data_IF_297031562403
#
_entry.id   IF_297031562403
#
_cell.length_a   1.000
_cell.length_b   1.000
_cell.length_c   1.000
_cell.angle_alpha   90.00
_cell.angle_beta   90.00
_cell.angle_gamma   90.00
#
_symmetry.space_group_name_H-M   'P 1'
#
loop_
_entity.id
_entity.type
_entity.pdbx_description
1 polymer ?
#
# COMPACT_ATOMS: atom_id res chain seq x y z
N UNK A 1 -54.11 -5.76 -11.46
CA UNK A 1 -52.07 -5.46 -12.09
C UNK A 1 -51.93 -5.99 -11.11
N UNK A 2 -50.69 -7.41 -10.97
CA UNK A 2 -49.98 -7.61 -10.00
C UNK A 2 -48.25 -7.09 -10.47
N UNK A 3 -47.92 -5.85 -9.71
CA UNK A 3 -46.68 -5.59 -10.03
C UNK A 3 -45.67 -6.74 -9.67
N UNK A 4 -44.79 -7.63 -10.43
CA UNK A 4 -43.81 -8.32 -9.51
C UNK A 4 -42.74 -7.62 -9.74
N UNK A 5 -42.48 -7.70 -8.12
CA UNK A 5 -41.66 -7.56 -8.03
C UNK A 5 -40.24 -7.98 -8.19
N UNK A 6 -39.48 -7.49 -9.14
CA UNK A 6 -37.88 -7.78 -10.01
C UNK A 6 -37.33 -8.17 -8.61
N UNK A 7 -36.84 -9.19 -8.48
CA UNK A 7 -36.22 -9.84 -7.54
C UNK A 7 -34.89 -8.98 -7.96
N UNK A 8 -34.23 -8.34 -6.85
CA UNK A 8 -32.66 -7.99 -7.28
C UNK A 8 -31.74 -8.74 -7.27
N UNK A 9 -31.37 -9.12 -8.17
CA UNK A 9 -30.22 -10.78 -8.49
C UNK A 9 -29.15 -10.68 -7.14
N UNK A 10 -29.24 -11.46 -6.76
CA UNK A 10 -28.05 -11.32 -5.04
C UNK A 10 -26.95 -11.96 -5.49
N UNK A 11 -26.00 -10.80 -4.94
CA UNK A 11 -24.32 -10.92 -5.45
C UNK A 11 -24.09 -11.71 -3.93
N UNK A 12 -22.95 -12.56 -4.05
CA UNK A 12 -22.79 -13.15 -3.16
C UNK A 12 -20.98 -13.49 -3.67
N UNK A 13 -20.13 -13.14 -2.69
CA UNK A 13 -18.60 -13.10 -2.56
C UNK A 13 -18.60 -14.12 -1.78
N UNK A 14 -17.25 -15.78 -2.14
CA UNK A 14 -16.90 -16.88 -1.55
C UNK A 14 -15.80 -17.15 -1.89
N UNK A 15 -15.37 -18.05 -1.50
CA UNK A 15 -13.55 -18.26 -1.16
C UNK A 15 -14.08 -19.44 -2.48
N UNK A 16 -13.57 -19.42 -3.28
CA UNK A 16 -13.07 -20.50 -4.70
C UNK A 16 -12.85 -22.10 -4.22
N UNK A 17 -13.55 -22.46 -4.35
CA UNK A 17 -13.41 -24.32 -4.57
C UNK A 17 -13.04 -24.78 -5.65
N UNK A 18 -12.86 -25.92 -5.67
CA UNK A 18 -12.11 -26.96 -7.16
C UNK A 18 -13.24 -27.08 -7.92
N UNK A 19 -14.23 -27.11 -8.08
CA UNK A 19 -15.30 -26.81 -9.24
C UNK A 19 -15.34 -25.90 -9.69
N UNK A 20 -14.65 -24.52 -9.04
CA UNK A 20 -14.34 -22.96 -10.25
C UNK A 20 -13.35 -23.38 -10.94
N UNK A 21 -12.37 -24.22 -11.15
CA UNK A 21 -11.16 -24.27 -11.75
C UNK A 21 -11.19 -23.28 -13.38
N UNK A 22 -12.37 -23.94 -14.15
CA UNK A 22 -12.17 -23.69 -15.40
C UNK A 22 -12.87 -22.47 -15.87
N UNK A 23 -13.56 -22.04 -14.83
CA UNK A 23 -14.26 -20.89 -14.50
C UNK A 23 -13.08 -19.63 -14.80
N UNK A 24 -12.24 -19.90 -13.65
CA UNK A 24 -10.85 -19.28 -13.49
C UNK A 24 -10.15 -18.92 -14.17
N UNK A 25 -9.69 -20.62 -14.47
CA UNK A 25 -9.12 -20.81 -16.25
C UNK A 25 -9.13 -19.99 -17.29
N UNK A 26 -10.52 -20.09 -17.80
CA UNK A 26 -10.98 -19.34 -19.00
C UNK A 26 -10.96 -17.77 -18.75
N UNK A 27 -11.65 -17.35 -17.87
CA UNK A 27 -11.70 -15.87 -17.40
C UNK A 27 -10.18 -15.40 -17.09
N UNK A 28 -8.92 -16.05 -16.96
CA UNK A 28 -7.74 -15.68 -16.67
C UNK A 28 -7.34 -15.48 -18.13
N UNK A 29 -7.40 -16.43 -18.62
CA UNK A 29 -6.36 -16.53 -20.09
C UNK A 29 -7.04 -15.13 -21.25
N UNK A 30 -8.77 -15.19 -21.13
CA UNK A 30 -9.19 -14.57 -21.73
C UNK A 30 -8.84 -12.96 -21.69
N UNK A 31 -8.81 -12.23 -20.28
CA UNK A 31 -8.83 -11.23 -20.06
C UNK A 31 -7.54 -10.73 -19.74
N UNK A 32 -6.18 -11.63 -19.64
CA UNK A 32 -4.50 -11.24 -19.46
C UNK A 32 -3.88 -11.20 -20.81
N UNK A 33 -4.47 -12.22 -21.91
CA UNK A 33 -3.68 -12.05 -23.18
C UNK A 33 -3.97 -10.89 -23.68
N UNK A 34 -4.69 -9.99 -23.99
CA UNK A 34 -4.32 -8.81 -24.76
C UNK A 34 -3.31 -8.22 -24.26
N UNK A 35 -2.65 -8.02 -23.20
CA UNK A 35 -2.33 -6.96 -22.34
C UNK A 35 -0.89 -7.53 -21.58
N UNK A 36 -0.58 -8.92 -21.24
CA UNK A 36 0.45 -9.73 -20.80
C UNK A 36 1.18 -10.58 -21.41
N UNK A 37 2.10 -11.01 -21.57
CA UNK A 37 3.01 -12.07 -22.47
C UNK A 37 3.28 -13.02 -21.17
N UNK A 38 3.29 -14.88 -21.69
CA UNK A 38 3.71 -15.82 -21.00
C UNK A 38 2.84 -16.25 -20.86
N UNK A 39 2.37 -18.01 -20.30
CA UNK A 39 1.57 -18.70 -20.00
C UNK A 39 0.93 -18.41 -18.97
N UNK A 40 -0.34 -18.05 -19.28
CA UNK A 40 -1.41 -17.33 -18.58
C UNK A 40 -2.57 -18.57 -18.23
N UNK A 41 -1.95 -19.80 -18.43
CA UNK A 41 -2.81 -21.11 -18.21
C UNK A 41 -1.85 -21.87 -16.97
N UNK A 42 -0.87 -21.96 -17.06
CA UNK A 42 0.42 -22.11 -16.15
C UNK A 42 0.30 -21.34 -15.07
N UNK A 43 0.23 -19.64 -14.98
CA UNK A 43 -0.15 -18.56 -14.23
C UNK A 43 -1.76 -19.27 -13.49
N UNK A 44 -3.04 -19.29 -14.28
CA UNK A 44 -3.62 -19.39 -13.35
C UNK A 44 -4.02 -21.11 -12.83
N UNK A 45 -3.58 -21.79 -12.82
CA UNK A 45 -3.04 -23.31 -12.93
C UNK A 45 -2.60 -23.03 -11.26
N UNK A 46 -0.92 -22.73 -11.08
CA UNK A 46 0.17 -22.10 -10.32
C UNK A 46 -1.29 -21.52 -9.29
N UNK A 47 -1.51 -20.35 -9.46
CA UNK A 47 -2.32 -19.65 -8.09
C UNK A 47 -3.84 -20.09 -7.72
N UNK A 48 -4.36 -21.04 -8.48
CA UNK A 48 -5.71 -21.81 -7.76
C UNK A 48 -5.24 -23.14 -7.30
N UNK A 49 -3.91 -23.99 -7.26
CA UNK A 49 -3.31 -24.67 -6.81
C UNK A 49 -3.04 -24.57 -5.71
N UNK A 50 -2.20 -23.10 -5.27
CA UNK A 50 -1.92 -22.33 -3.94
C UNK A 50 -3.15 -22.32 -3.19
N UNK A 51 -3.75 -21.50 -3.56
CA UNK A 51 -5.50 -21.08 -2.97
C UNK A 51 -5.90 -22.22 -2.56
N UNK A 52 -6.17 -23.80 -3.13
CA UNK A 52 -7.07 -24.71 -2.86
C UNK A 52 -5.63 -25.63 -1.55
N UNK A 53 -4.63 -25.47 -1.99
CA UNK A 53 -3.58 -26.34 -0.76
C UNK A 53 -3.10 -25.43 0.18
N UNK A 54 -4.52 -24.89 0.96
CA UNK A 54 -4.64 -23.91 2.19
C UNK A 54 -3.49 -22.65 2.12
N UNK A 55 -3.44 -22.29 0.97
CA UNK A 55 -2.92 -20.60 0.97
C UNK A 55 -1.33 -20.59 1.02
N UNK A 56 -0.72 -21.51 1.36
CA UNK A 56 0.49 -21.31 1.12
C UNK A 56 1.06 -21.08 -0.28
N UNK A 57 1.87 -20.82 0.04
CA UNK A 57 2.77 -20.13 -1.08
C UNK A 57 4.18 -20.43 -0.72
N UNK A 58 4.69 -21.99 -1.55
CA UNK A 58 5.80 -22.32 -1.25
C UNK A 58 6.98 -22.18 -2.15
N UNK A 59 6.54 -21.38 -2.88
CA UNK A 59 7.65 -20.90 -3.66
C UNK A 59 7.72 -19.19 -3.49
N UNK A 60 7.22 -18.88 -3.05
CA UNK A 60 6.89 -17.29 -3.07
C UNK A 60 7.57 -16.57 -1.10
N UNK A 61 9.09 -16.43 -1.54
CA UNK A 61 9.49 -15.95 -0.72
C UNK A 61 9.35 -14.56 0.18
N UNK A 62 8.19 -13.75 -0.29
CA UNK A 62 7.99 -12.70 0.02
C UNK A 62 6.60 -12.73 0.25
N UNK A 63 5.32 -13.59 0.15
CA UNK A 63 3.91 -13.91 0.46
C UNK A 63 3.90 -15.03 1.65
N UNK A 64 3.00 -14.47 2.52
CA UNK A 64 2.65 -15.23 3.63
C UNK A 64 1.48 -15.96 3.39
N UNK A 65 0.83 -15.16 2.27
CA UNK A 65 -0.45 -16.71 1.67
C UNK A 65 -1.26 -16.02 0.54
N UNK A 66 -2.04 -16.76 -0.55
CA UNK A 66 -2.42 -16.28 -1.50
C UNK A 66 -4.31 -16.87 -0.88
N UNK A 67 -5.10 -15.89 -1.74
CA UNK A 67 -6.60 -16.15 -1.09
C UNK A 67 -6.99 -16.12 -2.98
N UNK A 68 -8.17 -16.64 -3.24
CA UNK A 68 -8.79 -16.29 -3.95
C UNK A 68 -10.76 -16.52 -3.91
N UNK A 69 -11.17 -15.54 -3.92
CA UNK A 69 -12.73 -15.00 -4.11
C UNK A 69 -13.74 -15.32 -5.35
N UNK A 70 -14.46 -15.84 -5.29
CA UNK A 70 -15.29 -15.83 -6.66
C UNK A 70 -16.59 -15.11 -6.40
N UNK A 71 -17.30 -14.35 -7.49
CA UNK A 71 -18.64 -13.85 -7.40
C UNK A 71 -19.46 -14.10 -8.20
N UNK A 72 -20.25 -14.41 -7.41
CA UNK A 72 -21.76 -15.13 -8.11
C UNK A 72 -22.88 -13.91 -8.26
N UNK A 73 -23.78 -14.80 -8.89
CA UNK A 73 -25.14 -13.46 -9.48
C UNK A 73 -25.88 -14.44 -9.34
N UNK A 74 -27.19 -14.99 -8.60
CA UNK A 74 -27.61 -15.66 -8.63
C UNK A 74 -27.34 -17.84 -8.38
N UNK A 75 -25.72 -17.69 -7.59
CA UNK A 75 -24.98 -18.97 -7.68
C UNK A 75 -24.63 -19.45 -9.04
N UNK A 76 -24.06 -18.42 -10.40
CA UNK A 76 -23.49 -18.31 -11.25
C UNK A 76 -22.40 -17.58 -10.95
N UNK A 77 -21.14 -18.13 -11.41
CA UNK A 77 -20.24 -17.44 -11.07
C UNK A 77 -19.66 -15.91 -12.49
N UNK A 78 -19.47 -14.84 -11.86
CA UNK A 78 -19.72 -13.71 -12.50
C UNK A 78 -18.55 -12.71 -12.37
N UNK A 79 -17.61 -13.47 -11.36
CA UNK A 79 -16.11 -12.37 -11.77
C UNK A 79 -15.72 -13.03 -10.25
N UNK A 80 -14.05 -13.13 -10.67
CA UNK A 80 -12.89 -13.65 -9.19
C UNK A 80 -12.15 -12.44 -8.81
N UNK A 81 -11.73 -12.31 -7.65
CA UNK A 81 -10.48 -11.95 -7.47
C UNK A 81 -9.37 -12.75 -6.47
N UNK A 82 -7.93 -12.44 -6.76
CA UNK A 82 -6.75 -12.92 -5.95
C UNK A 82 -5.85 -12.03 -5.32
N UNK A 83 -5.49 -12.45 -4.15
CA UNK A 83 -5.73 -11.96 -3.16
C UNK A 83 -4.24 -12.26 -2.42
N UNK A 84 -2.68 -12.07 -2.72
CA UNK A 84 -1.71 -11.90 -2.28
C UNK A 84 -1.24 -11.48 -0.93
N UNK A 85 -1.00 -11.91 0.30
CA UNK A 85 -0.53 -10.66 1.74
C UNK A 85 0.45 -11.46 1.93
N UNK A 86 1.15 -10.45 1.56
CA UNK A 86 2.75 -9.82 1.24
C UNK A 86 3.50 -9.84 2.85
N UNK A 87 4.70 -10.66 3.16
CA UNK A 87 5.13 -9.79 4.69
C UNK A 87 5.59 -8.62 4.69
N UNK A 88 5.32 -7.43 3.66
CA UNK A 88 5.42 -6.23 4.57
C UNK A 88 4.36 -5.53 4.87
N UNK A 89 3.59 -6.26 5.24
CA UNK A 89 2.19 -5.77 5.71
C UNK A 89 1.08 -5.22 4.75
N UNK A 90 1.25 -5.35 3.47
CA UNK A 90 0.41 -5.14 2.10
C UNK A 90 -0.63 -6.32 1.83
N UNK A 91 -1.20 -6.18 0.60
CA UNK A 91 -2.41 -6.84 0.19
C UNK A 91 -1.63 -6.42 -1.39
N UNK A 92 -1.97 -7.35 -2.18
CA UNK A 92 -1.37 -7.36 -3.82
C UNK A 92 -2.68 -8.12 -4.22
N UNK A 93 -3.78 -7.27 -4.87
CA UNK A 93 -4.56 -7.83 -6.31
C UNK A 93 -4.02 -8.02 -7.05
N UNK A 94 -4.26 -9.67 -7.43
CA UNK A 94 -3.55 -10.21 -8.72
C UNK A 94 -3.79 -11.56 -9.11
N UNK A 95 -5.13 -10.85 -10.00
CA UNK A 95 -5.84 -9.89 -10.51
C UNK A 95 -6.95 -9.84 -9.97
N UNK A 96 -8.14 -9.02 -10.38
CA UNK A 96 -9.35 -8.88 -10.00
C UNK A 96 -10.23 -9.07 -11.86
N UNK A 97 -10.99 -9.89 -11.69
CA UNK A 97 -11.79 -9.94 -13.13
C UNK A 97 -12.75 -10.37 -13.34
N UNK A 98 -13.99 -9.31 -13.99
CA UNK A 98 -15.24 -9.30 -13.78
C UNK A 98 -15.29 -10.05 -15.60
N UNK A 99 -16.51 -11.53 -15.33
CA UNK A 99 -17.31 -11.58 -16.94
C UNK A 99 -17.44 -10.91 -17.34
N UNK A 100 -17.07 -11.04 -18.96
CA UNK A 100 -17.47 -9.88 -20.14
C UNK A 100 -18.96 -9.35 -19.90
N UNK A 101 -20.22 -10.95 -19.86
CA UNK A 101 -21.70 -10.87 -19.33
C UNK A 101 -21.90 -10.01 -18.39
N UNK A 102 -21.04 -9.73 -17.23
CA UNK A 102 -22.04 -8.95 -16.33
C UNK A 102 -20.86 -8.03 -16.07
N UNK A 103 -19.90 -7.28 -16.84
CA UNK A 103 -19.57 -6.16 -16.66
C UNK A 103 -20.33 -4.89 -16.58
N UNK A 104 -20.12 -3.89 -16.09
CA UNK A 104 -20.94 -2.94 -15.59
C UNK A 104 -22.34 -2.89 -15.11
N UNK A 105 -22.60 -4.69 -14.65
CA UNK A 105 -23.92 -5.00 -14.13
C UNK A 105 -24.05 -5.70 -12.60
N UNK A 106 -24.46 -4.73 -11.76
CA UNK A 106 -24.35 -5.60 -10.52
C UNK A 106 -23.65 -5.17 -9.70
N UNK A 107 -22.68 -3.86 -9.90
CA UNK A 107 -21.60 -3.73 -9.18
C UNK A 107 -20.46 -4.73 -8.78
N UNK A 108 -20.40 -5.97 -9.51
CA UNK A 108 -19.48 -7.02 -9.21
C UNK A 108 -17.75 -7.11 -9.11
N UNK A 109 -17.54 -5.85 -9.40
CA UNK A 109 -16.46 -5.32 -9.31
C UNK A 109 -16.19 -4.08 -8.23
N UNK A 110 -16.85 -3.69 -7.52
CA UNK A 110 -17.07 -2.71 -6.70
C UNK A 110 -17.21 -3.76 -5.43
N UNK A 111 -18.25 -4.39 -5.56
CA UNK A 111 -18.27 -5.84 -4.33
C UNK A 111 -16.60 -6.99 -4.22
N UNK A 112 -16.22 -6.96 -5.21
CA UNK A 112 -14.95 -8.10 -5.44
C UNK A 112 -13.54 -6.85 -4.67
N UNK A 113 -13.82 -5.37 -5.04
CA UNK A 113 -12.36 -4.83 -3.92
C UNK A 113 -12.76 -4.31 -2.86
N UNK A 114 -14.58 -3.77 -2.44
CA UNK A 114 -14.56 -3.74 -1.12
C UNK A 114 -14.35 -5.47 -0.36
N UNK A 115 -14.59 -6.48 -0.70
CA UNK A 115 -14.01 -7.75 -0.03
C UNK A 115 -12.65 -7.67 -0.04
N UNK A 116 -11.82 -7.10 -1.09
CA UNK A 116 -10.45 -7.00 -0.82
C UNK A 116 -9.90 -6.14 0.20
N UNK A 117 -10.53 -5.27 0.60
CA UNK A 117 -10.87 -4.27 1.40
C UNK A 117 -10.58 -4.24 2.93
N UNK A 118 -11.35 -5.37 2.82
CA UNK A 118 -12.10 -5.70 4.15
C UNK A 118 -11.19 -6.90 4.63
N UNK A 119 -11.19 -7.65 3.43
CA UNK A 119 -10.19 -9.10 4.35
C UNK A 119 -8.81 -8.55 4.41
N UNK A 120 -8.26 -7.32 3.83
CA UNK A 120 -6.86 -6.72 3.98
C UNK A 120 -6.64 -6.14 5.29
N UNK A 121 -7.91 -5.17 5.69
CA UNK A 121 -8.12 -4.60 7.13
C UNK A 121 -7.81 -5.89 7.97
N UNK A 122 -8.53 -7.05 8.04
CA UNK A 122 -8.51 -8.53 8.94
C UNK A 122 -7.30 -9.05 8.86
N UNK A 123 -5.97 -9.01 7.70
CA UNK A 123 -4.66 -9.13 7.66
C UNK A 123 -3.89 -8.16 7.94
N UNK A 124 -4.42 -6.97 9.11
CA UNK A 124 -3.55 -5.84 9.37
C UNK A 124 -3.07 -5.25 8.33
N UNK A 125 -3.32 -5.24 7.12
CA UNK A 125 -2.29 -4.71 5.86
C UNK A 125 -2.81 -2.96 5.60
N UNK A 126 -1.77 -2.13 5.77
CA UNK A 126 -1.73 -0.77 5.32
C UNK A 126 -1.78 0.05 4.31
N UNK A 127 -2.00 -1.35 3.25
CA UNK A 127 -2.32 -1.03 2.00
C UNK A 127 -2.93 -1.97 0.85
N UNK A 128 -3.89 -1.91 -0.09
CA UNK A 128 -3.75 -2.67 -0.77
C UNK A 128 -3.20 -1.91 -2.26
N UNK A 129 -2.30 -2.79 -2.90
CA UNK A 129 -1.94 -2.17 -4.33
C UNK A 129 -2.39 -3.31 -5.76
N UNK A 130 -1.68 -2.72 -6.61
CA UNK A 130 -1.76 -4.13 -7.82
C UNK A 130 -1.38 -3.19 -9.01
N UNK A 131 -1.07 -3.87 -10.10
CA UNK A 131 -0.50 -3.12 -11.34
C UNK A 131 -1.58 -3.36 -13.10
N UNK A 132 -1.56 -2.54 -13.52
CA UNK A 132 -2.85 -2.78 -14.49
C UNK A 132 -1.93 -2.05 -16.10
N UNK A 133 -2.02 -2.85 -16.55
CA UNK A 133 -1.63 -2.66 -18.52
C UNK A 133 -2.11 -1.00 -18.44
N UNK A 134 -1.28 0.11 -19.26
CA UNK A 134 -1.73 1.25 -19.21
C UNK A 134 -2.97 1.90 -20.11
N UNK A 135 -2.85 0.47 -21.56
CA UNK A 135 -3.66 0.36 -22.29
C UNK A 135 -4.99 -0.22 -21.85
N UNK A 136 -5.17 -0.82 -20.53
CA UNK A 136 -6.49 -1.10 -20.11
C UNK A 136 -7.29 0.15 -19.27
N UNK A 137 -7.77 0.86 -19.92
CA UNK A 137 -7.82 2.30 -19.20
C UNK A 137 -9.07 2.39 -18.86
N UNK A 138 -10.17 1.24 -18.82
CA UNK A 138 -11.40 0.72 -18.30
C UNK A 138 -11.12 0.56 -16.68
N UNK A 139 -9.91 -0.55 -16.29
CA UNK A 139 -9.89 -0.94 -15.23
C UNK A 139 -8.79 0.42 -14.44
N UNK A 140 -7.97 0.76 -14.89
CA UNK A 140 -7.43 2.24 -14.75
C UNK A 140 -8.16 3.29 -14.06
N UNK A 141 -8.93 3.63 -14.75
CA UNK A 141 -10.15 4.70 -14.55
C UNK A 141 -11.10 3.99 -13.45
N UNK A 142 -11.48 2.82 -13.56
CA UNK A 142 -12.11 2.19 -12.33
C UNK A 142 -11.84 2.14 -10.92
N UNK A 143 -10.33 1.63 -11.15
CA UNK A 143 -9.68 1.74 -9.81
C UNK A 143 -9.09 3.08 -9.38
N UNK A 144 -9.06 4.36 -9.95
CA UNK A 144 -8.86 5.88 -9.54
C UNK A 144 -10.40 6.31 -8.80
N UNK A 145 -11.63 6.07 -9.78
CA UNK A 145 -12.76 6.10 -8.98
C UNK A 145 -12.96 5.68 -7.87
N UNK A 146 -12.26 4.29 -7.47
CA UNK A 146 -12.55 3.90 -6.09
C UNK A 146 -11.19 3.85 -5.14
N UNK A 147 -10.29 4.95 -5.11
CA UNK A 147 -9.65 5.73 -4.35
C UNK A 147 -8.20 5.13 -4.34
N UNK A 148 -7.69 4.52 -5.63
CA UNK A 148 -6.74 4.38 -6.01
C UNK A 148 -6.00 5.47 -6.20
N UNK A 149 -4.49 5.47 -6.00
CA UNK A 149 -3.07 6.76 -6.47
C UNK A 149 -2.23 5.87 -7.29
N UNK A 150 -2.02 6.69 -8.06
CA UNK A 150 -0.23 5.78 -8.76
C UNK A 150 0.57 6.31 -8.58
N UNK A 151 1.58 5.17 -8.51
CA UNK A 151 2.56 5.49 -7.40
C UNK A 151 4.09 5.22 -8.67
N UNK A 152 3.59 5.18 -9.94
CA UNK A 152 4.51 5.20 -10.97
C UNK A 152 4.06 4.35 -11.99
N UNK A 153 4.87 4.49 -12.90
CA UNK A 153 4.43 3.63 -14.59
C UNK A 153 6.23 2.76 -14.89
N UNK A 154 5.92 1.75 -15.53
CA UNK A 154 7.23 1.10 -15.44
C UNK A 154 6.83 0.68 -17.29
N UNK A 155 7.96 1.32 -18.19
CA UNK A 155 7.95 1.21 -19.43
C UNK A 155 8.15 -0.47 -19.87
N UNK A 156 7.36 -0.89 -20.79
CA UNK A 156 7.96 -2.16 -20.94
C UNK A 156 8.04 -3.28 -20.73
N UNK A 157 7.18 -3.49 -19.30
CA UNK A 157 7.86 -3.93 -18.15
C UNK A 157 6.94 -5.80 -18.16
N UNK A 158 5.97 -6.02 -18.66
CA UNK A 158 5.37 -7.22 -18.78
C UNK A 158 5.19 -7.70 -20.16
N UNK A 159 5.30 -6.99 -21.08
CA UNK A 159 4.73 -7.36 -22.65
C UNK A 159 5.57 -5.56 -23.23
N UNK A 160 6.24 -5.91 -24.34
CA UNK A 160 6.67 -4.94 -25.14
C UNK A 160 5.51 -4.01 -26.03
N UNK A 161 5.50 -2.72 -25.81
CA UNK A 161 5.17 -1.66 -26.28
C UNK A 161 3.96 -1.74 -25.38
N UNK A 162 3.81 -2.03 -23.80
CA UNK A 162 2.59 -1.74 -22.98
C UNK A 162 3.46 -1.58 -21.33
N UNK A 163 3.13 -0.53 -21.33
CA UNK A 163 3.65 0.45 -19.53
C UNK A 163 2.73 -0.37 -19.24
N UNK A 164 3.07 -0.46 -17.49
CA UNK A 164 2.64 -0.79 -16.52
C UNK A 164 2.18 0.11 -15.49
N UNK A 165 1.09 0.42 -14.97
CA UNK A 165 0.77 1.53 -14.08
C UNK A 165 0.98 0.82 -12.65
N UNK A 166 1.46 1.21 -11.92
CA UNK A 166 1.79 0.41 -10.53
C UNK A 166 0.42 1.54 -9.49
N UNK A 167 -1.05 0.65 -9.23
CA UNK A 167 -1.53 1.63 -8.01
C UNK A 167 -1.67 1.04 -6.80
N UNK A 168 -1.84 1.99 -5.97
CA UNK A 168 -1.56 1.13 -4.22
C UNK A 168 -3.19 2.16 -3.80
N UNK A 169 -3.65 1.82 -2.57
CA UNK A 169 -4.81 2.19 -1.95
C UNK A 169 -4.40 2.43 -0.39
N UNK A 170 -4.33 3.12 0.67
CA UNK A 170 -3.87 3.12 1.94
C UNK A 170 -5.69 2.59 2.37
N UNK A 171 -5.31 2.02 3.69
CA UNK A 171 -6.31 0.88 4.36
C UNK A 171 -6.35 1.58 5.73
N UNK A 172 -5.37 1.79 6.04
CA UNK A 172 -5.50 3.12 7.82
C UNK A 172 -6.00 3.91 7.61
N UNK A 173 -6.93 3.95 8.13
CA UNK A 173 -8.07 4.85 8.45
C UNK A 173 -6.84 6.21 9.06
N UNK A 174 -5.82 7.05 8.20
CA UNK A 174 -5.59 8.26 8.67
C UNK A 174 -6.60 8.94 9.52
N UNK A 175 -7.16 9.16 10.96
CA UNK A 175 -7.52 9.66 11.15
C UNK A 175 -6.50 10.70 10.68
N UNK A 176 -7.05 11.41 10.37
CA UNK A 176 -6.01 12.77 9.14
C UNK A 176 -6.45 13.98 10.70
N UNK A 177 -5.16 13.80 11.86
CA UNK A 177 -5.58 14.93 12.85
C UNK A 177 -6.05 15.64 11.58
N UNK A 178 -6.85 17.12 12.16
CA UNK A 178 -7.10 18.16 11.62
C UNK A 178 -5.68 19.30 11.70
N UNK A 179 -5.43 19.52 10.71
CA UNK A 179 -4.34 20.33 10.28
C UNK A 179 -3.62 21.02 11.15
N UNK A 180 -4.78 21.82 11.65
CA UNK A 180 -4.72 22.95 12.79
C UNK A 180 -3.92 22.07 14.16
N UNK A 181 -4.04 21.00 14.54
CA UNK A 181 -3.69 20.22 15.82
C UNK A 181 -2.25 19.83 16.05
N UNK A 182 -1.62 19.65 15.08
CA UNK A 182 -0.16 19.72 14.52
C UNK A 182 1.09 20.68 14.80
N UNK A 183 1.45 20.65 15.94
CA UNK A 183 2.18 21.10 15.82
C UNK A 183 4.14 20.76 15.74
N UNK A 184 4.47 21.85 15.52
CA UNK A 184 6.22 21.31 15.10
C UNK A 184 7.24 22.11 16.17
N UNK A 185 7.85 21.39 16.67
CA UNK A 185 8.69 22.13 18.05
C UNK A 185 9.81 21.35 17.79
N UNK A 186 10.86 22.09 18.07
CA UNK A 186 12.35 21.48 18.46
C UNK A 186 12.62 20.50 19.10
N UNK A 187 13.62 19.45 19.29
CA UNK A 187 13.81 18.17 19.94
C UNK A 187 14.03 18.69 21.55
N UNK A 188 13.72 18.29 22.48
CA UNK A 188 13.96 18.18 23.65
C UNK A 188 14.31 16.96 24.18
N UNK A 189 15.09 16.90 24.68
CA UNK A 189 16.24 15.04 24.50
C UNK A 189 15.43 14.42 25.83
N UNK A 190 15.17 15.41 26.80
CA UNK A 190 14.12 14.58 27.97
C UNK A 190 12.64 14.45 27.39
N UNK A 191 12.18 15.26 26.83
CA UNK A 191 11.03 14.81 26.74
C UNK A 191 10.66 14.21 25.35
N UNK A 192 11.58 13.68 24.66
CA UNK A 192 11.07 13.40 23.09
C UNK A 192 12.05 12.26 23.06
N UNK A 193 13.14 11.86 23.44
CA UNK A 193 13.85 10.86 22.94
C UNK A 193 13.24 9.37 23.26
N UNK A 194 12.93 8.62 24.20
CA UNK A 194 12.31 7.66 23.92
C UNK A 194 11.25 7.35 22.82
N UNK A 195 10.43 8.66 22.59
CA UNK A 195 9.22 8.96 21.94
C UNK A 195 9.54 8.65 20.27
N UNK A 196 10.67 9.06 20.18
CA UNK A 196 11.04 9.29 18.89
C UNK A 196 11.96 8.00 17.98
N UNK A 197 12.57 7.47 19.27
CA UNK A 197 13.22 6.21 19.12
C UNK A 197 11.59 4.86 19.12
N UNK A 198 11.20 5.38 19.84
CA UNK A 198 9.95 4.08 18.75
C UNK A 198 9.40 4.51 18.01
N UNK A 199 9.38 5.89 17.53
CA UNK A 199 8.22 6.08 16.14
C UNK A 199 9.23 5.71 15.24
N UNK A 200 10.85 5.90 15.01
CA UNK A 200 11.70 5.69 14.02
C UNK A 200 11.98 4.71 13.47
N UNK A 201 11.70 3.18 14.82
CA UNK A 201 11.97 1.76 14.68
C UNK A 201 10.23 0.85 14.71
N UNK A 202 9.37 1.67 15.24
CA UNK A 202 7.85 1.25 14.34
C UNK A 202 7.50 1.58 13.08
N UNK A 203 8.27 2.65 12.26
CA UNK A 203 8.09 2.96 10.66
C UNK A 203 8.95 3.01 10.16
N UNK A 204 10.20 2.55 10.51
CA UNK A 204 11.22 2.17 9.42
C UNK A 204 12.28 1.25 9.86
N UNK A 205 12.29 0.59 11.48
CA UNK A 205 13.64 0.05 11.58
C UNK A 205 13.17 -1.93 11.21
N UNK A 206 12.05 -1.98 10.56
CA UNK A 206 11.58 -3.56 9.88
C UNK A 206 12.27 -3.35 8.12
N UNK A 207 12.54 -1.82 7.72
CA UNK A 207 12.61 -1.86 5.83
C UNK A 207 13.64 -1.48 5.61
N UNK A 208 14.12 -0.88 6.40
CA UNK A 208 15.81 -0.13 6.45
C UNK A 208 17.28 -1.25 6.93
N UNK A 209 18.12 -1.40 6.32
CA UNK A 209 18.82 -2.28 7.09
C UNK A 209 19.76 -1.42 7.87
N UNK A 210 19.99 -1.62 8.63
CA UNK A 210 21.21 -0.79 9.68
C UNK A 210 20.41 0.50 10.93
N UNK A 211 19.06 0.41 10.36
CA UNK A 211 18.09 1.25 11.39
C UNK A 211 17.63 0.78 12.51
N UNK A 212 18.94 0.87 13.73
CA UNK A 212 18.81 0.27 14.99
C UNK A 212 18.90 1.17 15.80
N UNK A 213 18.84 0.60 16.83
CA UNK A 213 19.13 1.80 18.04
C UNK A 213 20.74 2.32 18.43
N UNK A 214 21.49 1.86 18.12
CA UNK A 214 23.03 2.17 17.60
C UNK A 214 22.93 3.40 16.99
N UNK A 215 22.28 3.11 15.63
CA UNK A 215 21.65 4.31 14.80
C UNK A 215 21.48 5.63 14.88
N UNK A 216 20.21 5.29 15.99
CA UNK A 216 19.57 5.97 16.73
C UNK A 216 20.42 6.66 17.66
N UNK A 217 21.23 6.65 17.92
CA UNK A 217 22.07 7.20 19.38
C UNK A 217 22.95 8.01 18.61
N UNK A 218 23.52 7.65 17.45
CA UNK A 218 24.18 8.49 16.52
C UNK A 218 23.52 9.77 16.02
N UNK A 219 22.10 9.65 15.85
CA UNK A 219 21.16 10.68 15.36
C UNK A 219 21.00 11.53 16.85
N UNK A 220 21.13 10.93 17.96
CA UNK A 220 21.24 12.38 19.50
C UNK A 220 22.34 12.82 19.32
N UNK A 221 23.65 11.52 19.32
CA UNK A 221 24.83 12.33 19.69
C UNK A 221 24.93 13.57 18.48
N UNK A 222 24.34 13.55 17.59
CA UNK A 222 24.81 14.56 16.41
C UNK A 222 23.78 15.87 16.94
N UNK A 223 22.65 15.63 17.05
CA UNK A 223 22.22 16.67 17.94
C UNK A 223 22.39 17.68 19.42
N UNK A 224 23.12 16.74 19.80
CA UNK A 224 24.37 17.35 21.37
C UNK A 224 24.84 18.05 20.36
N UNK A 225 25.72 17.97 19.69
CA UNK A 225 26.79 18.63 18.99
C UNK A 225 26.64 19.71 18.40
N UNK A 226 25.58 20.26 19.08
CA UNK A 226 24.44 21.57 17.80
C UNK A 226 25.14 22.60 18.71
N UNK A 227 25.95 22.42 20.38
CA UNK A 227 26.10 23.55 20.86
C UNK A 227 27.60 24.12 21.01
N UNK A 228 28.46 23.03 20.51
CA UNK A 228 29.91 23.52 20.40
C UNK A 228 29.68 23.87 18.52
N UNK A 229 28.88 24.89 17.74
CA UNK A 229 28.91 25.40 16.51
C UNK A 229 30.68 25.58 16.36
N UNK A 230 31.31 24.79 16.19
CA UNK A 230 32.72 24.87 15.05
C UNK A 230 32.09 24.16 13.69
N UNK A 231 32.61 25.21 12.91
CA UNK A 231 32.41 24.81 10.82
C UNK A 231 32.56 23.30 10.79
N UNK A 232 33.56 22.80 11.49
CA UNK A 232 34.14 21.17 10.64
C UNK A 232 33.18 20.16 11.74
N UNK A 233 32.60 20.81 12.74
CA UNK A 233 31.77 20.04 13.45
C UNK A 233 30.82 19.71 12.68
N UNK A 234 30.27 18.67 12.30
CA UNK A 234 28.54 17.65 11.57
C UNK A 234 27.89 17.87 12.87
N UNK A 235 27.05 18.87 13.14
CA UNK A 235 25.66 18.37 14.18
C UNK A 235 24.38 18.36 13.27
N UNK A 236 23.41 18.05 14.06
CA UNK A 236 22.38 18.03 13.31
C UNK A 236 20.93 18.64 14.25
N UNK A 237 20.03 19.19 13.35
CA UNK A 237 19.30 20.07 14.39
C UNK A 237 17.68 18.44 13.73
N UNK A 238 17.01 19.02 14.83
CA UNK A 238 15.72 17.96 14.98
C UNK A 238 14.79 18.41 15.23
N UNK A 239 13.68 18.49 14.74
CA UNK A 239 12.44 18.72 14.71
C UNK A 239 11.33 17.55 14.98
N UNK A 240 10.02 17.78 15.66
CA UNK A 240 8.95 16.76 16.12
C UNK A 240 7.98 17.74 15.99
N UNK A 241 7.18 16.78 14.81
CA UNK A 241 5.84 16.65 15.12
C UNK A 241 4.86 16.22 16.15
N UNK A 242 4.17 17.08 16.92
CA UNK A 242 3.43 16.32 17.99
C UNK A 242 2.11 16.77 17.89
N UNK A 243 1.06 15.90 18.33
CA UNK A 243 -0.20 15.93 18.53
C UNK A 243 -0.88 15.48 19.91
N UNK A 244 -1.37 16.37 20.90
CA UNK A 244 -1.80 15.80 21.69
C UNK A 244 -0.51 15.51 22.62
N UNK A 245 0.37 16.23 22.41
CA UNK A 245 2.13 16.03 23.52
C UNK A 245 2.17 14.49 22.89
N UNK A 246 2.10 13.69 21.92
CA UNK A 246 1.89 12.82 21.63
C UNK A 246 3.15 12.58 20.44
N UNK A 247 4.51 12.15 20.40
CA UNK A 247 5.30 12.46 19.37
C UNK A 247 4.66 11.83 17.60
N UNK A 248 4.24 12.66 17.17
CA UNK A 248 3.67 11.63 15.73
C UNK A 248 4.95 11.77 14.33
N UNK A 249 6.04 12.31 14.32
CA UNK A 249 7.05 12.61 13.38
C UNK A 249 8.10 13.33 13.80
N UNK A 250 9.21 12.98 12.87
CA UNK A 250 10.79 13.50 12.97
C UNK A 250 11.29 14.27 12.04
N UNK A 251 11.98 14.83 11.72
CA UNK A 251 12.71 14.97 10.88
C UNK A 251 13.74 15.89 11.58
N UNK A 252 14.79 15.11 10.92
CA UNK A 252 16.84 15.44 11.19
C UNK A 252 16.88 16.25 10.18
N UNK A 253 18.02 17.28 10.46
CA UNK A 253 18.55 18.34 9.19
C UNK A 253 20.18 18.43 9.53
N UNK A 254 21.16 17.91 8.58
CA UNK A 254 22.47 18.21 9.00
C UNK A 254 22.89 19.37 8.06
N UNK A 255 23.31 20.28 8.39
CA UNK A 255 23.49 21.50 7.89
C UNK A 255 25.54 21.36 7.16
N UNK A 256 25.55 21.86 6.13
CA UNK A 256 26.82 21.35 5.26
C UNK A 256 27.28 22.79 4.84
N UNK A 257 28.42 23.31 5.15
CA UNK A 257 29.06 24.42 4.26
C UNK A 257 29.31 24.32 3.17
N UNK A 258 28.75 25.21 2.52
CA UNK A 258 28.15 25.41 0.97
C UNK A 258 27.54 24.58 0.08
N UNK A 259 26.86 23.46 1.05
CA UNK A 259 26.27 22.71 -0.31
C UNK A 259 24.69 22.69 0.82
N UNK A 260 23.63 21.64 -0.21
CA UNK A 260 22.29 21.86 0.30
C UNK A 260 22.36 20.88 1.49
N UNK A 261 21.23 21.14 2.70
CA UNK A 261 20.68 20.70 3.70
C UNK A 261 20.69 19.05 3.69
N UNK A 262 21.37 18.28 4.19
CA UNK A 262 20.61 17.17 3.97
C UNK A 262 19.90 16.54 5.22
N UNK A 263 18.71 16.45 4.92
CA UNK A 263 17.51 15.51 5.50
C UNK A 263 17.26 14.09 6.11
N UNK A 264 17.71 13.83 7.12
CA UNK A 264 17.34 12.32 7.70
C UNK A 264 17.58 12.47 9.15
N UNK A 265 17.00 11.98 9.79
CA UNK A 265 15.48 10.83 9.04
C UNK A 265 14.48 11.82 8.98
N UNK A 266 13.65 11.61 7.84
CA UNK A 266 11.78 12.23 7.82
C UNK A 266 11.43 11.11 7.87
N UNK A 267 10.33 11.14 9.51
CA UNK A 267 9.84 9.49 9.87
C UNK A 267 7.84 10.35 10.13
N UNK A 268 7.25 9.87 9.70
CA UNK A 268 5.69 10.22 9.84
C UNK A 268 4.95 9.07 10.18
N UNK A 269 4.13 9.33 11.57
CA UNK A 269 2.68 8.22 11.44
C UNK A 269 2.05 8.33 9.91
N UNK A 270 1.55 9.43 9.67
CA UNK A 270 1.00 9.37 8.87
C UNK A 270 1.08 10.46 7.31
N UNK A 271 0.45 10.33 6.21
CA UNK A 271 1.29 11.44 5.28
C UNK A 271 0.54 12.72 5.47
N UNK A 272 -0.62 12.54 6.03
CA UNK A 272 -0.31 14.12 6.02
C UNK A 272 0.50 14.88 7.26
N UNK A 273 1.17 14.13 8.46
CA UNK A 273 1.96 14.55 9.13
C UNK A 273 3.34 14.53 8.43
N UNK A 274 3.71 13.53 7.67
CA UNK A 274 4.67 13.92 6.20
C UNK A 274 4.86 15.03 5.58
N UNK A 275 3.90 15.61 4.87
CA UNK A 275 3.26 16.51 3.91
C UNK A 275 3.60 17.52 4.75
N UNK A 276 3.13 18.19 5.96
CA UNK A 276 3.04 18.94 7.43
C UNK A 276 5.22 19.28 7.75
N UNK A 277 5.42 18.01 8.01
CA UNK A 277 6.97 18.24 8.00
C UNK A 277 7.60 18.79 6.54
N UNK A 278 7.12 18.56 5.67
CA UNK A 278 8.09 18.59 4.85
C UNK A 278 7.21 20.73 4.08
N UNK A 279 6.37 20.86 3.92
CA UNK A 279 6.07 22.18 4.07
C UNK A 279 6.46 22.90 4.81
N UNK A 280 7.13 22.76 5.78
CA UNK A 280 7.44 23.62 7.01
C UNK A 280 9.07 23.11 7.20
N UNK A 281 9.84 22.45 6.04
CA UNK A 281 11.34 22.60 6.33
C UNK A 281 11.86 23.92 6.12
N UNK A 282 11.03 24.49 5.03
CA UNK A 282 11.99 26.03 4.58
C UNK A 282 11.70 26.79 5.77
N UNK A 283 11.09 27.26 6.33
CA UNK A 283 10.66 27.93 7.34
C UNK A 283 11.64 27.31 9.46
N UNK A 284 12.05 26.09 9.35
CA UNK A 284 12.93 25.21 10.16
C UNK A 284 13.89 25.44 9.91
N UNK A 285 14.63 25.63 9.06
CA UNK A 285 15.83 25.49 8.25
C UNK A 285 16.29 26.74 7.75
N UNK A 286 15.50 27.90 7.80
CA UNK A 286 16.35 29.77 7.64
C UNK A 286 16.97 29.80 8.74
#
# INVERSE_FOLDING_TARGET
MHRCKKSLAAVAIRKAKTGDFDFVFRLMTEALEPFYDGDHQAHAQRIFTTHINNNIDSVGQFSLGQYMFIAEVDYHPAGMIHLVVKKQGTVKISPLIVAPEYRGKFGIGSKLLRHAEDFARKHHARQLYCTVAAQNQATFKFLLRKGFHLAGKAQDHYKPGIDECMLYKPLSQSTTPGLSDISIVPFDEKKHTAATRRLILSQVGSSFYGVNNAWIDTLFAGYRRREGRNVDTKYKLIFIAEQDRKVIGVVGATPKKGQPIKIMPLVAKSETVFEVLVANLPQLLA
#
